data_IF_882299948600
#
_entry.id   IF_882299948600
#
_cell.length_a   1.000
_cell.length_b   1.000
_cell.length_c   1.000
_cell.angle_alpha   90.00
_cell.angle_beta   90.00
_cell.angle_gamma   90.00
#
_symmetry.space_group_name_H-M   'P 1'
#
loop_
_entity.id
_entity.type
_entity.pdbx_description
1 polymer ?
#
# COMPACT_ATOMS: atom_id res chain seq x y z
N UNK A 1 -22.39 58.10 50.28
CA UNK A 1 -23.66 57.38 49.41
C UNK A 1 -22.89 55.78 49.17
N UNK A 2 -22.36 55.33 49.88
CA UNK A 2 -21.91 54.17 49.93
C UNK A 2 -22.29 53.10 50.95
N UNK A 3 -23.05 53.07 51.64
CA UNK A 3 -24.17 52.49 52.66
C UNK A 3 -25.73 51.99 52.11
N UNK A 4 -25.51 52.03 51.22
CA UNK A 4 -27.04 51.58 50.57
C UNK A 4 -27.11 50.50 49.50
N UNK A 5 -25.72 49.51 49.45
CA UNK A 5 -25.64 48.53 48.80
C UNK A 5 -25.47 47.08 49.60
N UNK A 6 -25.26 47.24 50.51
CA UNK A 6 -25.01 45.67 51.69
C UNK A 6 -26.00 45.11 51.92
N UNK A 7 -27.49 45.46 51.66
CA UNK A 7 -28.63 44.61 52.25
C UNK A 7 -29.44 43.62 51.48
N UNK A 8 -29.10 43.57 50.15
CA UNK A 8 -30.06 42.52 49.52
C UNK A 8 -29.03 40.63 49.19
N UNK A 9 -28.02 40.69 49.74
CA UNK A 9 -27.84 39.50 49.59
C UNK A 9 -28.45 38.44 50.54
N UNK A 10 -29.47 38.46 51.57
CA UNK A 10 -29.92 37.13 51.93
C UNK A 10 -30.54 36.70 50.63
N UNK A 11 -29.50 35.95 50.41
CA UNK A 11 -30.33 34.48 49.68
C UNK A 11 -29.43 33.46 50.34
N UNK A 12 -30.33 32.57 51.21
CA UNK A 12 -29.81 31.03 51.47
C UNK A 12 -29.67 30.76 50.12
N UNK A 13 -28.40 29.93 49.48
CA UNK A 13 -28.05 29.39 48.47
C UNK A 13 -28.34 28.20 48.81
N UNK A 14 -29.66 27.33 47.91
CA UNK A 14 -29.90 26.40 48.28
C UNK A 14 -28.69 25.33 47.97
N UNK A 15 -28.11 24.74 49.05
CA UNK A 15 -27.13 23.17 48.85
C UNK A 15 -27.34 23.32 47.36
N UNK A 16 -27.99 22.97 46.70
CA UNK A 16 -28.72 22.62 45.52
C UNK A 16 -28.29 23.92 44.18
N UNK A 17 -27.76 24.96 44.65
CA UNK A 17 -27.72 26.21 43.53
C UNK A 17 -25.94 26.12 43.45
N UNK A 18 -25.04 25.58 44.70
CA UNK A 18 -23.90 25.02 44.46
C UNK A 18 -23.49 23.86 43.92
N UNK A 19 -24.35 22.49 44.18
CA UNK A 19 -24.09 21.75 43.64
C UNK A 19 -24.19 21.53 41.97
N UNK A 20 -25.47 22.35 41.51
CA UNK A 20 -25.43 22.69 40.08
C UNK A 20 -24.55 23.72 39.79
N UNK A 21 -23.53 24.90 40.56
CA UNK A 21 -22.60 24.91 39.91
C UNK A 21 -21.09 24.48 39.84
N UNK A 22 -21.61 22.86 40.30
CA UNK A 22 -19.95 22.30 40.73
C UNK A 22 -20.24 21.57 39.43
N UNK A 23 -21.55 20.49 39.01
CA UNK A 23 -21.90 20.06 38.08
C UNK A 23 -21.68 21.04 37.11
N UNK A 24 -22.49 21.92 36.68
CA UNK A 24 -21.84 22.47 35.55
C UNK A 24 -20.48 23.17 35.29
N UNK A 25 -19.90 23.48 36.04
CA UNK A 25 -18.40 23.45 35.92
C UNK A 25 -17.53 22.25 35.82
N UNK A 26 -17.96 20.67 36.44
CA UNK A 26 -16.95 19.61 36.13
C UNK A 26 -17.72 19.45 34.39
N UNK A 27 -18.93 19.55 34.14
CA UNK A 27 -19.07 19.57 32.36
C UNK A 27 -18.22 20.56 31.29
N UNK A 28 -18.52 22.09 32.18
CA UNK A 28 -17.16 22.73 31.26
C UNK A 28 -16.21 22.11 30.94
N UNK A 29 -15.45 21.91 32.35
CA UNK A 29 -13.93 21.01 32.23
C UNK A 29 -14.11 20.23 31.41
N UNK A 30 -14.70 19.05 30.83
CA UNK A 30 -15.17 18.36 30.40
C UNK A 30 -15.02 18.22 29.02
N UNK A 31 -15.99 19.66 28.60
CA UNK A 31 -16.30 20.03 27.17
C UNK A 31 -14.77 20.93 26.48
N UNK A 32 -14.12 21.41 27.66
CA UNK A 32 -12.74 21.61 27.50
C UNK A 32 -11.55 20.73 27.36
N UNK A 33 -11.56 19.76 27.97
CA UNK A 33 -10.81 18.72 27.51
C UNK A 33 -11.19 18.04 26.08
N UNK A 34 -12.28 18.06 25.71
CA UNK A 34 -12.58 17.19 24.58
C UNK A 34 -12.63 18.27 23.63
N UNK A 35 -12.35 19.27 23.52
CA UNK A 35 -11.65 20.53 22.70
C UNK A 35 -10.45 20.27 21.99
N UNK A 36 -9.61 20.17 23.42
CA UNK A 36 -8.17 20.07 23.71
C UNK A 36 -7.53 18.54 23.54
N UNK A 37 -8.34 17.38 23.65
CA UNK A 37 -8.41 16.18 22.89
C UNK A 37 -7.64 15.87 21.81
N UNK A 38 -6.57 15.19 21.44
CA UNK A 38 -6.58 15.18 19.86
C UNK A 38 -6.88 13.98 19.51
N UNK A 39 -7.09 14.17 17.96
CA UNK A 39 -8.33 13.62 17.44
C UNK A 39 -7.63 12.29 17.26
N UNK A 40 -8.11 10.94 17.88
CA UNK A 40 -7.90 9.64 17.78
C UNK A 40 -8.34 8.79 16.71
N UNK A 41 -8.83 9.93 15.74
CA UNK A 41 -8.94 9.01 14.43
C UNK A 41 -7.71 8.28 13.84
N UNK A 42 -7.60 6.86 13.64
CA UNK A 42 -6.76 6.24 13.14
C UNK A 42 -6.10 7.42 11.98
N UNK A 43 -4.88 7.41 12.23
CA UNK A 43 -4.49 8.08 11.03
C UNK A 43 -4.23 7.06 9.83
N UNK A 44 -4.50 7.50 8.52
CA UNK A 44 -5.23 6.59 7.58
C UNK A 44 -3.36 6.91 6.79
N UNK A 45 -2.80 5.96 6.26
CA UNK A 45 -1.66 5.79 5.53
C UNK A 45 -1.68 4.56 4.72
N UNK A 46 -1.79 4.75 3.37
CA UNK A 46 -1.02 3.62 2.22
C UNK A 46 0.01 3.54 2.35
N UNK A 47 -0.04 1.64 2.07
CA UNK A 47 1.27 0.99 2.45
C UNK A 47 1.75 1.13 0.56
N UNK A 48 2.96 1.15 0.69
CA UNK A 48 3.49 1.23 -0.55
C UNK A 48 3.40 0.11 -1.25
N UNK A 49 3.25 0.02 -2.48
CA UNK A 49 2.58 -0.74 -3.53
C UNK A 49 1.23 -1.25 -3.61
N UNK A 50 0.49 0.13 -2.77
CA UNK A 50 -1.21 0.45 -3.16
C UNK A 50 -1.36 0.67 -4.35
N UNK A 51 -2.65 -0.05 -4.81
CA UNK A 51 -2.76 0.43 -6.30
C UNK A 51 -4.30 1.02 -6.37
N UNK A 52 -4.24 2.01 -7.18
CA UNK A 52 -5.42 2.78 -7.51
C UNK A 52 -5.95 1.86 -9.01
N UNK A 53 -6.99 1.66 -9.07
CA UNK A 53 -8.12 1.96 -10.93
C UNK A 53 -8.32 3.36 -11.39
N UNK A 54 -7.75 4.13 -12.22
CA UNK A 54 -8.36 4.92 -12.82
C UNK A 54 -9.07 3.85 -14.19
N UNK A 55 -9.65 4.84 -15.00
CA UNK A 55 -10.36 4.19 -16.46
C UNK A 55 -9.71 3.25 -17.26
N UNK A 56 -8.53 4.05 -17.94
CA UNK A 56 -7.23 3.66 -18.74
C UNK A 56 -5.88 3.29 -18.05
N UNK A 57 -5.36 2.90 -16.83
CA UNK A 57 -4.33 2.72 -16.05
C UNK A 57 -4.74 2.38 -14.94
N UNK A 58 -3.72 1.71 -14.12
CA UNK A 58 -3.24 1.55 -13.01
C UNK A 58 -2.46 2.36 -12.10
N UNK A 59 -2.52 3.07 -11.40
CA UNK A 59 -1.64 4.06 -10.31
C UNK A 59 -0.99 3.20 -8.80
N UNK A 60 0.38 2.76 -8.90
CA UNK A 60 0.77 2.50 -7.36
C UNK A 60 2.03 3.63 -6.94
N UNK A 61 1.47 3.68 -5.73
CA UNK A 61 2.19 4.29 -4.59
C UNK A 61 3.55 3.23 -4.68
N UNK A 62 4.97 3.70 -5.37
CA UNK A 62 5.72 2.76 -5.38
C UNK A 62 7.37 3.31 -4.14
N UNK A 63 6.87 4.61 -3.66
CA UNK A 63 8.02 5.27 -2.64
C UNK A 63 7.39 6.92 -2.85
N UNK A 64 7.78 6.80 -0.92
CA UNK A 64 7.64 8.00 -0.25
C UNK A 64 8.70 8.54 0.23
N UNK A 65 9.11 10.07 0.29
CA UNK A 65 9.56 10.74 1.70
C UNK A 65 9.24 12.24 1.97
N UNK A 66 9.50 12.40 3.40
CA UNK A 66 9.17 13.94 3.72
C UNK A 66 10.77 14.30 3.68
N UNK A 67 10.57 15.51 3.47
CA UNK A 67 12.27 16.42 3.50
C UNK A 67 11.84 17.56 4.36
N UNK A 68 12.43 17.39 5.54
CA UNK A 68 12.44 18.73 6.56
C UNK A 68 12.67 19.74 6.43
N UNK A 69 13.88 19.99 5.85
CA UNK A 69 14.54 21.59 5.68
C UNK A 69 13.39 22.14 4.32
N UNK A 70 13.40 21.69 3.77
CA UNK A 70 11.75 22.09 2.30
C UNK A 70 10.52 21.92 3.08
N UNK A 71 9.86 21.43 3.89
CA UNK A 71 8.86 21.02 4.17
C UNK A 71 8.08 20.62 2.73
N UNK A 72 8.92 19.66 2.26
CA UNK A 72 8.41 19.13 0.44
C UNK A 72 7.77 17.12 1.17
N UNK A 73 6.93 16.74 0.89
CA UNK A 73 6.82 15.24 0.56
C UNK A 73 7.33 15.07 -1.05
N UNK A 74 7.95 14.27 -1.12
CA UNK A 74 7.97 13.67 -2.56
C UNK A 74 7.04 12.06 -2.36
N UNK A 75 6.42 11.65 -3.62
CA UNK A 75 5.90 10.64 -3.92
C UNK A 75 6.13 10.48 -5.15
N UNK A 76 6.38 8.82 -5.38
CA UNK A 76 6.79 8.15 -6.33
C UNK A 76 5.56 7.39 -7.04
N UNK A 77 5.22 7.65 -8.12
CA UNK A 77 3.44 6.88 -8.72
C UNK A 77 3.95 5.75 -9.89
N UNK A 78 4.17 4.77 -9.81
CA UNK A 78 3.96 4.25 -11.47
C UNK A 78 2.92 3.47 -11.81
N UNK A 79 3.04 3.87 -12.91
CA UNK A 79 1.59 3.95 -13.67
C UNK A 79 1.64 2.72 -14.65
N UNK A 80 0.70 1.97 -14.86
CA UNK A 80 0.40 0.51 -15.90
C UNK A 80 -0.64 1.11 -16.57
N UNK A 81 -0.29 0.78 -18.35
CA UNK A 81 -1.18 1.59 -18.78
C UNK A 81 -1.20 -0.06 -19.65
N UNK A 82 -2.94 -0.35 -20.04
CA UNK A 82 -3.46 -1.25 -21.22
C UNK A 82 -3.15 -0.97 -22.23
N UNK A 83 -3.19 -0.30 -23.02
CA UNK A 83 -3.05 0.00 -24.37
C UNK A 83 -2.56 1.36 -24.50
N UNK A 84 -1.37 1.66 -25.11
CA UNK A 84 -0.64 2.72 -25.25
C UNK A 84 -1.46 4.08 -25.89
N UNK A 85 -2.29 3.64 -27.15
CA UNK A 85 -2.85 4.68 -27.88
C UNK A 85 -4.23 5.35 -26.89
N UNK A 86 -4.53 4.63 -25.70
CA UNK A 86 -5.56 5.36 -24.47
C UNK A 86 -4.57 6.40 -23.73
N UNK A 87 -3.19 6.06 -23.62
CA UNK A 87 -2.09 6.64 -22.50
C UNK A 87 -2.65 8.47 -22.16
N UNK A 88 -3.71 8.98 -21.42
CA UNK A 88 -3.31 10.21 -21.11
C UNK A 88 -2.26 10.95 -19.61
N UNK A 89 -1.51 11.38 -19.38
CA UNK A 89 -0.92 11.90 -18.63
C UNK A 89 -1.84 12.08 -17.14
N UNK A 90 -0.96 11.72 -16.07
CA UNK A 90 -1.85 11.93 -14.99
C UNK A 90 -1.91 13.67 -14.46
N UNK A 91 -3.14 13.54 -13.58
CA UNK A 91 -3.29 15.00 -12.78
C UNK A 91 -3.28 14.39 -11.22
N UNK A 92 -2.66 15.34 -10.25
CA UNK A 92 -2.69 15.15 -8.83
C UNK A 92 -3.03 16.28 -8.03
N UNK A 93 -4.02 15.70 -7.37
CA UNK A 93 -4.51 17.25 -6.21
C UNK A 93 -4.47 16.29 -4.80
N UNK A 94 -3.44 17.23 -4.15
CA UNK A 94 -3.84 17.05 -2.79
C UNK A 94 -4.08 18.08 -1.68
N UNK A 95 -4.50 16.99 -0.70
CA UNK A 95 -5.37 18.08 0.32
C UNK A 95 -4.55 17.47 1.89
N UNK A 96 -4.83 18.54 2.68
CA UNK A 96 -4.22 18.55 4.13
C UNK A 96 -5.66 17.40 5.25
N UNK A 97 -5.52 16.41 5.25
CA UNK A 97 -6.92 15.97 6.13
C UNK A 97 -8.04 15.78 5.85
N UNK A 98 -9.24 16.32 6.43
CA UNK A 98 -10.24 16.41 6.23
C UNK A 98 -10.62 17.90 5.57
N UNK A 99 -9.73 18.59 5.03
CA UNK A 99 -10.25 19.80 5.17
C UNK A 99 -10.14 19.79 3.39
N UNK A 100 -11.23 19.27 2.35
CA UNK A 100 -11.24 18.69 1.38
C UNK A 100 -11.20 19.82 0.29
N UNK A 101 -11.10 21.34 0.96
CA UNK A 101 -11.30 22.99 0.19
C UNK A 101 -10.09 23.32 0.21
N UNK A 102 -9.02 23.27 0.60
CA UNK A 102 -7.85 23.93 0.43
C UNK A 102 -6.69 22.92 -0.66
N UNK A 103 -6.72 23.10 -1.82
CA UNK A 103 -5.53 21.72 -2.77
C UNK A 103 -4.15 22.49 -2.05
N UNK A 104 -3.60 22.04 -1.55
CA UNK A 104 -1.83 22.08 -1.59
C UNK A 104 -1.12 22.33 -2.77
N UNK A 105 -0.17 22.95 -2.88
CA UNK A 105 1.00 23.38 -4.50
C UNK A 105 1.26 22.07 -4.64
N UNK A 106 1.37 21.30 -5.45
CA UNK A 106 1.62 20.23 -6.11
C UNK A 106 2.49 20.33 -7.29
N UNK A 107 3.68 20.19 -7.33
CA UNK A 107 4.51 19.56 -9.23
C UNK A 107 4.34 18.42 -9.50
N UNK A 108 4.23 18.28 -10.67
CA UNK A 108 4.22 16.48 -11.18
C UNK A 108 5.21 16.35 -11.82
N UNK A 109 6.29 15.71 -11.88
CA UNK A 109 6.88 15.71 -13.50
C UNK A 109 6.67 13.98 -13.46
N UNK A 110 6.52 14.13 -15.26
CA UNK A 110 6.65 12.73 -15.88
C UNK A 110 8.43 12.45 -16.15
N UNK A 111 8.70 11.28 -15.40
CA UNK A 111 10.28 10.68 -15.55
C UNK A 111 10.14 10.07 -16.99
N UNK A 112 8.92 9.43 -17.24
CA UNK A 112 8.92 8.53 -18.66
C UNK A 112 7.37 8.04 -18.59
N UNK A 113 6.81 7.22 -18.95
CA UNK A 113 5.59 6.83 -19.54
C UNK A 113 4.88 5.87 -18.34
N UNK A 114 5.64 5.80 -17.85
CA UNK A 114 5.43 4.32 -16.34
C UNK A 114 5.65 4.96 -14.89
N UNK A 115 6.59 6.32 -14.63
CA UNK A 115 7.16 6.89 -13.63
C UNK A 115 6.70 7.99 -13.55
N UNK A 116 5.97 8.65 -12.21
CA UNK A 116 5.84 9.98 -11.93
C UNK A 116 5.97 10.72 -10.79
N UNK A 117 7.06 11.37 -10.55
CA UNK A 117 7.23 12.05 -9.53
C UNK A 117 6.50 13.27 -9.08
N UNK A 118 5.89 13.12 -7.73
CA UNK A 118 4.82 14.04 -7.05
C UNK A 118 5.72 15.05 -6.19
N UNK A 119 5.66 16.39 -6.14
CA UNK A 119 6.51 17.03 -4.76
C UNK A 119 4.94 17.60 -4.71
N UNK A 120 5.01 17.18 -2.98
CA UNK A 120 3.70 18.44 -2.77
C UNK A 120 4.51 19.47 -1.34
N UNK A 121 4.74 20.38 -1.85
CA UNK A 121 5.49 22.32 -1.19
C UNK A 121 4.40 22.55 -0.50
N UNK A 122 5.30 23.60 0.33
CA UNK A 122 4.82 24.70 1.46
C UNK A 122 3.63 23.94 2.59
N UNK A 123 4.30 22.62 2.90
CA UNK A 123 3.69 22.09 3.67
C UNK A 123 3.71 22.82 5.56
N UNK A 124 2.02 22.82 6.01
CA UNK A 124 2.22 22.96 7.26
C UNK A 124 3.50 22.52 8.10
N UNK A 125 4.19 23.34 9.33
CA UNK A 125 5.14 22.97 10.42
C UNK A 125 4.27 21.13 11.10
N UNK A 126 2.84 21.40 11.18
CA UNK A 126 2.42 20.41 11.87
C UNK A 126 0.94 19.44 11.05
N UNK A 127 1.35 19.44 9.78
CA UNK A 127 0.57 18.46 9.12
C UNK A 127 0.70 17.17 9.82
N UNK A 128 -0.57 16.53 9.69
CA UNK A 128 -1.14 15.00 9.90
C UNK A 128 -0.85 13.80 8.75
N UNK A 129 -1.65 14.06 7.78
CA UNK A 129 -1.88 13.29 6.38
C UNK A 129 -2.51 14.42 5.43
N UNK A 130 -2.21 13.68 4.48
CA UNK A 130 -2.04 14.24 3.33
C UNK A 130 -2.63 13.01 2.24
N UNK A 131 -4.01 13.53 1.55
CA UNK A 131 -4.87 12.46 0.72
C UNK A 131 -4.17 13.34 -0.82
N UNK A 132 -3.69 12.44 -0.87
CA UNK A 132 -3.71 12.55 -2.76
C UNK A 132 -4.83 11.84 -3.60
N UNK A 133 -5.44 12.37 -4.36
CA UNK A 133 -6.17 12.22 -5.24
C UNK A 133 -5.73 12.44 -6.63
N UNK A 134 -5.74 10.85 -7.56
CA UNK A 134 -5.14 11.08 -9.13
C UNK A 134 -6.05 10.94 -10.03
N UNK A 135 -6.12 11.64 -10.73
CA UNK A 135 -7.01 11.43 -12.30
C UNK A 135 -6.10 11.42 -13.45
N UNK A 136 -6.99 11.58 -14.83
CA UNK A 136 -6.18 11.39 -15.55
C UNK A 136 -6.81 12.84 -16.31
N UNK A 137 -5.25 13.31 -16.85
CA UNK A 137 -5.12 14.68 -17.44
C UNK A 137 -6.55 15.03 -18.08
N UNK A 138 -7.19 15.77 -18.39
CA UNK A 138 -8.69 16.45 -19.16
C UNK A 138 -9.35 15.62 -18.18
N UNK A 139 -9.97 14.92 -17.69
CA UNK A 139 -10.66 14.26 -16.37
C UNK A 139 -11.28 15.75 -15.41
N UNK A 140 -12.77 15.49 -15.54
CA UNK A 140 -13.55 16.63 -14.84
C UNK A 140 -13.29 16.51 -12.92
N UNK A 141 -13.99 17.23 -12.25
CA UNK A 141 -13.87 17.17 -10.79
C UNK A 141 -14.19 15.88 -10.43
N UNK A 142 -15.13 15.67 -10.96
CA UNK A 142 -16.01 14.21 -10.57
C UNK A 142 -15.19 13.22 -10.60
N UNK A 143 -13.96 13.17 -11.59
CA UNK A 143 -13.41 11.92 -11.36
C UNK A 143 -12.36 12.01 -10.41
N UNK A 144 -12.06 12.96 -9.34
CA UNK A 144 -11.36 12.96 -8.10
C UNK A 144 -11.97 12.37 -7.16
N UNK A 145 -13.35 12.05 -7.25
CA UNK A 145 -14.60 11.88 -6.36
C UNK A 145 -15.03 10.36 -6.44
N UNK A 146 -14.96 9.64 -7.32
CA UNK A 146 -15.08 8.18 -7.81
C UNK A 146 -13.93 7.39 -7.64
N UNK A 147 -12.53 8.23 -7.25
CA UNK A 147 -11.43 7.73 -6.90
C UNK A 147 -10.61 7.61 -5.48
N UNK A 148 -10.55 6.50 -5.12
CA UNK A 148 -9.44 6.12 -3.77
C UNK A 148 -9.02 7.08 -3.28
N UNK A 149 -8.54 7.72 -2.53
CA UNK A 149 -7.03 8.53 -2.34
C UNK A 149 -6.25 7.28 -2.11
N UNK A 150 -4.66 8.42 -2.23
CA UNK A 150 -3.41 8.01 -1.50
C UNK A 150 -3.98 8.58 0.15
N UNK A 151 -3.02 7.83 1.32
CA UNK A 151 -3.05 8.90 2.16
C UNK A 151 -1.45 8.61 2.45
N UNK A 152 -1.11 9.70 3.32
CA UNK A 152 0.30 9.93 3.38
C UNK A 152 -0.06 10.53 5.02
N UNK A 153 0.86 9.96 5.78
CA UNK A 153 1.15 10.23 7.29
C UNK A 153 2.00 10.61 7.51
N UNK A 154 2.18 11.91 7.91
CA UNK A 154 3.71 12.43 8.47
C UNK A 154 4.24 11.41 9.52
N UNK A 155 3.64 10.75 10.29
CA UNK A 155 4.46 9.81 11.50
C UNK A 155 4.66 8.79 10.84
N UNK A 156 4.31 8.09 9.57
CA UNK A 156 4.77 7.01 8.94
C UNK A 156 5.28 7.26 7.45
N UNK A 157 5.52 8.43 7.08
CA UNK A 157 6.91 8.55 6.13
C UNK A 157 8.09 8.47 6.24
N UNK A 158 9.24 8.17 5.53
CA UNK A 158 10.59 8.35 5.82
C UNK A 158 10.26 9.77 5.81
N UNK A 159 11.55 10.16 6.95
CA UNK A 159 12.22 11.73 6.91
C UNK A 159 13.43 11.53 6.72
N UNK A 160 13.10 12.80 5.90
CA UNK A 160 14.97 13.11 5.65
C UNK A 160 15.24 14.45 5.92
N UNK A 161 16.57 14.35 5.94
CA UNK A 161 17.05 15.93 7.09
C UNK A 161 17.02 16.90 6.05
N UNK A 162 17.53 16.64 4.39
CA UNK A 162 17.61 17.27 3.27
C UNK A 162 17.32 17.17 2.22
N UNK A 163 16.40 18.06 1.43
CA UNK A 163 16.08 17.85 -0.31
C UNK A 163 17.08 17.95 -0.71
N UNK A 164 17.58 16.75 -1.42
CA UNK A 164 18.40 16.86 -2.57
C UNK A 164 17.38 16.71 -4.39
N UNK A 165 17.45 17.93 -5.16
CA UNK A 165 17.15 17.74 -6.64
C UNK A 165 17.70 16.33 -7.11
N UNK A 166 16.81 15.26 -7.82
CA UNK A 166 17.23 14.15 -7.86
C UNK A 166 17.26 14.15 -9.88
N UNK A 167 18.16 13.54 -10.73
CA UNK A 167 18.00 13.65 -12.17
C UNK A 167 16.89 12.62 -12.45
N UNK A 168 16.76 12.21 -13.55
CA UNK A 168 15.68 11.50 -14.31
C UNK A 168 16.25 10.37 -14.53
N UNK A 169 17.09 9.94 -14.12
CA UNK A 169 18.18 8.72 -14.63
C UNK A 169 18.35 8.58 -12.96
N UNK A 170 18.47 8.88 -11.87
CA UNK A 170 18.46 8.50 -10.58
C UNK A 170 16.62 7.89 -10.66
N UNK A 171 15.79 8.50 -10.84
CA UNK A 171 14.55 7.80 -10.56
C UNK A 171 14.15 7.16 -11.33
N UNK A 172 14.66 6.83 -12.72
CA UNK A 172 14.60 5.66 -13.94
C UNK A 172 15.53 4.49 -13.35
N UNK A 173 16.93 4.86 -12.56
CA UNK A 173 17.57 3.41 -11.59
C UNK A 173 16.75 2.83 -11.09
N UNK A 174 15.91 4.17 -10.20
CA UNK A 174 15.59 3.51 -8.67
C UNK A 174 14.05 2.68 -9.06
N UNK A 175 13.41 3.01 -10.47
CA UNK A 175 12.20 2.00 -10.99
C UNK A 175 12.73 0.57 -11.25
N UNK A 176 14.01 0.35 -11.98
CA UNK A 176 14.38 -1.29 -12.46
C UNK A 176 14.51 -1.46 -11.41
N UNK A 177 15.29 -0.88 -9.58
CA UNK A 177 15.55 -1.78 -8.43
C UNK A 177 14.03 -2.33 -7.73
N UNK A 178 13.53 -1.76 -8.25
CA UNK A 178 11.96 -2.18 -7.96
C UNK A 178 11.66 -3.44 -8.62
N UNK A 179 11.49 -3.08 -9.87
CA UNK A 179 11.03 -4.13 -10.84
C UNK A 179 12.12 -5.14 -10.21
N UNK A 180 13.64 -5.27 -10.36
CA UNK A 180 14.41 -6.13 -10.06
C UNK A 180 13.79 -7.39 -8.63
N UNK A 181 13.63 -6.34 -7.59
CA UNK A 181 12.89 -6.90 -6.16
C UNK A 181 11.68 -7.55 -6.38
N UNK A 182 10.83 -7.20 -7.26
CA UNK A 182 9.44 -7.62 -7.28
C UNK A 182 9.69 -8.95 -8.05
N UNK A 183 10.85 -9.16 -9.23
CA UNK A 183 11.10 -10.41 -9.74
C UNK A 183 11.56 -11.37 -9.11
N UNK A 184 12.45 -11.10 -8.38
CA UNK A 184 13.33 -11.64 -7.13
C UNK A 184 12.60 -12.28 -5.89
N UNK A 185 11.47 -11.47 -5.94
CA UNK A 185 10.14 -11.75 -4.47
C UNK A 185 9.51 -13.44 -5.64
N UNK A 186 9.47 -12.67 -7.41
CA UNK A 186 8.29 -13.95 -7.69
C UNK A 186 8.75 -15.20 -7.82
N UNK A 187 10.05 -15.07 -8.21
CA UNK A 187 11.40 -16.33 -8.32
C UNK A 187 11.21 -16.98 -7.00
N UNK A 188 11.30 -16.49 -5.75
CA UNK A 188 11.30 -16.73 -4.90
C UNK A 188 10.30 -17.68 -3.99
N UNK A 189 9.04 -17.11 -4.37
CA UNK A 189 7.62 -17.46 -4.24
C UNK A 189 7.38 -19.02 -5.29
N UNK A 190 7.77 -19.24 -6.33
CA UNK A 190 7.87 -19.51 -7.33
C UNK A 190 8.95 -20.80 -6.76
N UNK A 191 10.06 -20.86 -6.86
CA UNK A 191 10.81 -21.88 -5.97
C UNK A 191 10.14 -22.29 -4.96
N UNK A 192 9.52 -21.94 -3.35
CA UNK A 192 8.80 -22.66 -2.33
C UNK A 192 7.85 -23.60 -3.25
N UNK A 193 7.16 -23.03 -4.06
CA UNK A 193 6.15 -23.66 -4.85
C UNK A 193 6.35 -24.95 -5.31
N UNK A 194 7.55 -25.01 -6.09
CA UNK A 194 7.99 -26.04 -6.64
C UNK A 194 8.88 -27.36 -5.73
N UNK A 195 9.20 -26.66 -4.86
CA UNK A 195 9.63 -27.89 -3.29
C UNK A 195 8.22 -28.37 -2.64
N UNK A 196 7.84 -27.64 -2.70
CA UNK A 196 6.25 -28.25 -1.91
C UNK A 196 5.53 -29.08 -2.70
N UNK A 197 5.78 -28.91 -4.27
CA UNK A 197 5.54 -29.85 -5.10
C UNK A 197 5.85 -31.05 -5.51
N UNK A 198 7.15 -31.07 -5.33
CA UNK A 198 8.32 -32.27 -5.14
C UNK A 198 7.94 -32.69 -4.00
N UNK A 199 8.14 -32.51 -2.83
CA UNK A 199 7.75 -32.84 -1.77
C UNK A 199 6.51 -33.48 -1.86
N UNK A 200 5.32 -33.25 -2.33
CA UNK A 200 4.37 -34.04 -2.27
C UNK A 200 4.31 -35.09 -3.14
N UNK A 201 5.30 -34.54 -4.49
CA UNK A 201 5.37 -35.93 -5.06
C UNK A 201 6.22 -37.13 -4.92
N UNK A 202 7.00 -36.63 -4.01
CA UNK A 202 7.19 -37.91 -3.17
C UNK A 202 6.59 -38.53 -2.32
N UNK A 203 6.16 -37.94 -1.54
CA UNK A 203 5.02 -38.87 -0.59
C UNK A 203 3.62 -39.43 -1.60
N UNK A 204 3.16 -39.12 -2.76
CA UNK A 204 2.54 -40.08 -3.23
C UNK A 204 3.43 -41.30 -4.09
N UNK A 205 4.59 -41.24 -4.46
CA UNK A 205 5.37 -42.00 -4.69
C UNK A 205 5.64 -42.85 -3.51
N UNK A 206 5.56 -42.74 -2.38
CA UNK A 206 5.96 -43.52 -1.05
C UNK A 206 4.44 -44.25 -0.74
N UNK A 207 3.13 -43.59 -0.74
CA UNK A 207 2.22 -43.70 -0.68
C UNK A 207 1.52 -45.00 -1.98
N UNK A 208 1.89 -44.86 -2.85
CA UNK A 208 1.34 -45.70 -4.29
C UNK A 208 2.91 -46.93 -4.10
N UNK A 209 3.36 -47.05 -4.03
CA UNK A 209 4.76 -47.61 -3.05
C UNK A 209 3.98 -48.85 -2.09
N UNK A 210 3.49 -48.22 -0.94
CA UNK A 210 2.66 -48.90 0.17
C UNK A 210 1.07 -49.63 -0.26
N UNK A 211 0.31 -48.77 -0.91
CA UNK A 211 -0.59 -49.35 -1.61
C UNK A 211 0.26 -50.69 -2.29
N UNK A 212 0.97 -50.90 -3.35
CA UNK A 212 1.43 -51.78 -3.79
C UNK A 212 2.01 -53.18 -3.46
N UNK A 213 2.26 -53.11 -2.31
CA UNK A 213 2.54 -54.10 -1.34
C UNK A 213 1.60 -54.53 -0.52
N UNK A 214 1.11 -53.99 -0.39
CA UNK A 214 -0.49 -54.47 0.16
C UNK A 214 -1.31 -55.36 -0.85
N UNK A 215 -1.42 -55.16 -1.92
CA UNK A 215 -2.18 -55.78 -3.00
C UNK A 215 -2.54 -56.70 -3.15
N UNK A 216 -1.02 -57.99 -2.81
CA UNK A 216 -2.03 -59.20 -2.92
C UNK A 216 -2.22 -60.17 -1.36
N UNK A 217 -2.55 -59.13 -0.48
CA UNK A 217 -3.00 -59.73 1.11
C UNK A 217 -4.94 -59.25 1.03
N UNK A 218 -5.28 -58.00 -0.05
CA UNK A 218 -6.62 -57.69 -0.50
C UNK A 218 -7.77 -58.92 -1.23
N UNK A 219 -9.13 -58.85 -1.13
CA UNK A 219 -10.05 -58.80 -2.20
C UNK A 219 -9.85 -58.42 -3.55
N UNK A 220 -10.60 -58.88 -4.60
CA UNK A 220 -10.70 -58.73 -6.20
C UNK A 220 -11.18 -57.33 -6.13
N UNK A 221 -12.39 -56.64 -5.26
CA UNK A 221 -12.70 -55.52 -4.82
C UNK A 221 -12.02 -54.72 -4.57
N UNK A 222 -10.93 -54.75 -3.12
CA UNK A 222 -10.05 -53.62 -3.05
C UNK A 222 -9.19 -53.58 -3.60
N UNK A 223 -8.89 -55.15 -3.98
CA UNK A 223 -7.30 -54.41 -5.69
C UNK A 223 -7.87 -53.80 -6.45
N UNK A 224 -9.08 -53.74 -6.95
CA UNK A 224 -9.36 -52.30 -8.10
C UNK A 224 -9.61 -51.16 -7.26
N UNK A 225 -9.96 -51.16 -5.95
CA UNK A 225 -9.69 -49.84 -5.51
C UNK A 225 -8.92 -49.35 -5.60
N UNK A 226 -7.67 -50.04 -5.20
CA UNK A 226 -6.39 -49.54 -4.74
C UNK A 226 -5.78 -49.30 -5.53
N UNK A 227 -6.09 -49.67 -7.03
CA UNK A 227 -5.39 -49.83 -8.37
C UNK A 227 -5.70 -48.57 -8.92
N UNK A 228 -6.95 -48.24 -8.84
CA UNK A 228 -7.76 -47.00 -9.48
C UNK A 228 -7.38 -45.51 -8.19
N UNK A 229 -6.53 -46.08 -7.11
CA UNK A 229 -6.21 -45.14 -6.41
C UNK A 229 -4.58 -44.33 -6.79
N UNK A 230 -3.96 -45.68 -7.35
CA UNK A 230 -2.14 -45.65 -7.54
C UNK A 230 -3.08 -44.41 -9.00
N UNK A 231 -3.64 -45.11 -9.92
CA UNK A 231 -3.66 -44.03 -11.42
C UNK A 231 -4.09 -42.82 -10.86
N UNK A 232 -5.07 -42.29 -10.01
CA UNK A 232 -5.64 -41.21 -9.52
C UNK A 232 -3.86 -40.24 -8.88
N UNK A 233 -3.55 -40.93 -8.38
CA UNK A 233 -2.13 -40.40 -7.79
C UNK A 233 -1.19 -40.21 -8.77
N UNK A 234 -0.81 -41.33 -9.58
CA UNK A 234 0.05 -40.73 -10.72
C UNK A 234 -0.47 -40.09 -11.84
N UNK A 235 -1.71 -39.54 -11.95
CA UNK A 235 -2.32 -38.69 -12.84
C UNK A 235 -1.96 -36.85 -11.67
N UNK A 236 -2.29 -36.94 -10.40
CA UNK A 236 -1.77 -35.89 -10.10
C UNK A 236 -0.29 -35.88 -9.75
N UNK A 237 0.61 -36.43 -9.94
CA UNK A 237 2.05 -36.46 -9.71
C UNK A 237 1.89 -35.68 -11.49
N UNK A 238 2.04 -36.48 -12.44
CA UNK A 238 1.77 -35.59 -13.65
C UNK A 238 1.10 -33.93 -13.83
N UNK A 239 0.28 -34.13 -13.59
CA UNK A 239 -0.29 -32.16 -13.34
C UNK A 239 0.96 -31.37 -12.68
N UNK A 240 1.36 -31.56 -11.25
CA UNK A 240 1.91 -30.98 -10.60
C UNK A 240 3.48 -31.26 -11.06
N UNK A 241 3.99 -32.11 -11.86
CA UNK A 241 5.10 -32.12 -12.86
C UNK A 241 4.68 -30.87 -13.49
N UNK A 242 3.53 -31.11 -14.24
CA UNK A 242 3.71 -29.76 -15.71
C UNK A 242 3.57 -28.44 -14.88
N UNK A 243 2.78 -28.15 -13.66
CA UNK A 243 2.82 -27.01 -13.03
C UNK A 243 4.39 -26.44 -12.72
N UNK A 244 4.88 -27.62 -12.13
CA UNK A 244 7.21 -27.09 -11.71
C UNK A 244 7.35 -26.69 -12.89
N UNK A 245 7.48 -27.26 -13.95
CA UNK A 245 7.68 -26.87 -15.60
C UNK A 245 7.46 -25.55 -15.62
N UNK A 246 6.61 -25.27 -16.12
CA UNK A 246 5.70 -23.94 -16.09
C UNK A 246 6.31 -22.59 -14.66
N UNK A 247 6.48 -22.92 -14.09
CA UNK A 247 7.06 -22.35 -12.59
C UNK A 247 8.52 -21.87 -12.99
N UNK A 248 9.48 -22.63 -13.62
CA UNK A 248 10.22 -22.82 -13.63
C UNK A 248 10.92 -22.28 -15.32
N UNK A 249 9.81 -22.12 -16.02
CA UNK A 249 9.78 -21.51 -17.54
C UNK A 249 9.95 -20.52 -17.04
N UNK A 250 8.79 -19.69 -16.00
CA UNK A 250 8.57 -18.58 -15.72
C UNK A 250 9.97 -17.50 -15.45
N UNK A 251 10.48 -18.56 -14.07
CA UNK A 251 11.56 -17.49 -13.41
C UNK A 251 12.61 -17.80 -14.89
N UNK A 252 12.83 -18.86 -15.55
CA UNK A 252 14.40 -18.43 -16.39
C UNK A 252 13.93 -17.30 -16.93
N UNK A 253 12.70 -16.93 -17.69
CA UNK A 253 12.29 -15.70 -18.20
C UNK A 253 12.17 -14.46 -17.29
N UNK A 254 11.99 -14.71 -16.21
CA UNK A 254 12.49 -13.65 -15.25
C UNK A 254 13.66 -13.15 -15.13
N UNK A 255 14.86 -14.01 -14.94
CA UNK A 255 16.16 -14.32 -14.76
C UNK A 255 16.90 -12.92 -16.13
N UNK A 256 16.49 -13.79 -17.29
CA UNK A 256 16.70 -12.35 -18.12
C UNK A 256 16.35 -11.80 -18.62
N UNK A 257 15.27 -11.23 -17.81
CA UNK A 257 14.63 -9.65 -17.51
C UNK A 257 15.53 -9.17 -16.58
N UNK A 258 15.69 -9.45 -15.40
CA UNK A 258 16.41 -8.82 -14.20
C UNK A 258 17.97 -8.56 -15.26
N UNK A 259 18.34 -9.36 -15.42
CA UNK A 259 19.98 -9.17 -16.43
C UNK A 259 19.68 -8.14 -17.61
N UNK A 260 18.55 -8.07 -18.01
CA UNK A 260 18.79 -6.93 -19.15
C UNK A 260 18.55 -6.01 -18.34
N UNK A 261 17.71 -5.51 -17.02
CA UNK A 261 17.22 -4.41 -16.43
C UNK A 261 18.47 -4.01 -15.44
N UNK A 262 19.53 -5.00 -15.27
CA UNK A 262 20.76 -4.51 -14.79
C UNK A 262 21.54 -3.90 -15.36
N UNK A 263 22.23 -4.56 -16.44
CA UNK A 263 22.61 -3.42 -17.43
C UNK A 263 22.08 -2.57 -17.84
N UNK A 264 20.62 -1.75 -17.98
CA UNK A 264 20.26 -0.58 -18.45
C UNK A 264 20.78 0.12 -17.28
N UNK A 265 20.50 -0.53 -16.18
CA UNK A 265 20.77 0.91 -14.52
C UNK A 265 22.36 0.79 -14.81
N UNK A 266 23.41 -0.21 -15.03
CA UNK A 266 24.70 0.62 -15.06
C UNK A 266 25.32 1.49 -16.16
N UNK A 267 24.31 1.57 -17.13
CA UNK A 267 24.54 2.80 -18.31
C UNK A 267 23.40 3.66 -17.50
N UNK A 268 22.61 4.22 -17.13
CA UNK A 268 22.10 5.15 -16.22
C UNK A 268 23.10 5.49 -15.13
N UNK A 269 23.65 4.50 -14.92
CA UNK A 269 24.30 5.15 -13.50
C UNK A 269 26.06 5.88 -13.73
N UNK A 270 26.01 5.35 -15.36
CA UNK A 270 27.35 5.92 -16.12
C UNK A 270 27.30 7.50 -16.30
N UNK A 271 25.64 8.01 -16.98
CA UNK A 271 25.31 9.48 -17.06
C UNK A 271 24.72 10.04 -16.45
#
# INVERSE_FOLDING_TARGET
MWKMISNKLKKKRTKYQLFAGIIVSVFAIFFALSVLSPDYSTVKHSKIGTKINLSARTVTLIDEAFYEDKNVVELNLYTTIPDASTAKNITVKVTEGTKDNENLTVTTKKINESLYVVFVENLPKKWKTLKVKVSEKGGGAEEFDMVDPFYVANEKIKHKAHFKAKSVTYYEAKEIDLFIQDAEKTMSKNNKEVKKLADSNSKIVEVNRDIQSNLSYQTEEKKQEMKSEIQSNEQKIVSQKETMKNLEKANKELEKAIDKAKKQKELLEWL
#
